data_IF_866560217071
#
_entry.id   IF_866560217071
#
_cell.length_a   1.000
_cell.length_b   1.000
_cell.length_c   1.000
_cell.angle_alpha   90.00
_cell.angle_beta   90.00
_cell.angle_gamma   90.00
#
_symmetry.space_group_name_H-M   'P 1'
#
loop_
_entity.id
_entity.type
_entity.pdbx_description
1 polymer ?
#
# COMPACT_ATOMS: atom_id res chain seq x y z
N UNK A 1 36.11 -38.48 35.41
CA UNK A 1 35.29 -36.98 35.34
C UNK A 1 35.60 -36.57 34.22
N UNK A 2 35.42 -37.35 32.88
CA UNK A 2 35.54 -35.91 31.74
C UNK A 2 34.71 -37.22 30.42
N UNK A 3 34.25 -38.31 30.36
CA UNK A 3 33.17 -38.70 29.47
C UNK A 3 31.85 -38.51 29.59
N UNK A 4 31.11 -38.37 30.46
CA UNK A 4 29.83 -37.46 30.66
C UNK A 4 29.32 -36.59 30.63
N UNK A 5 30.48 -35.47 29.98
CA UNK A 5 30.19 -34.21 29.97
C UNK A 5 29.57 -34.17 28.35
N UNK A 6 29.99 -35.32 27.35
CA UNK A 6 29.65 -35.68 25.70
C UNK A 6 28.16 -36.66 26.44
N UNK A 7 27.35 -36.01 27.60
CA UNK A 7 25.72 -36.25 27.27
C UNK A 7 25.99 -34.18 27.23
N UNK A 8 25.92 -34.36 26.47
CA UNK A 8 25.30 -33.27 25.70
C UNK A 8 24.06 -33.57 24.63
N UNK A 9 23.42 -33.98 25.50
CA UNK A 9 22.55 -34.68 24.92
C UNK A 9 21.71 -34.31 24.41
N UNK A 10 21.65 -34.41 22.98
CA UNK A 10 20.90 -33.85 21.77
C UNK A 10 19.62 -33.60 21.74
N UNK A 11 19.14 -32.17 21.91
CA UNK A 11 17.22 -31.93 22.09
C UNK A 11 17.59 -31.08 20.47
N UNK A 12 18.24 -31.27 20.10
CA UNK A 12 19.06 -29.60 18.58
C UNK A 12 18.37 -29.90 17.52
N UNK A 13 17.32 -31.29 17.06
CA UNK A 13 16.87 -30.99 15.82
C UNK A 13 15.40 -30.70 16.07
N UNK A 14 14.71 -31.43 17.24
CA UNK A 14 13.16 -30.64 17.09
C UNK A 14 13.12 -29.51 17.67
N UNK A 15 13.88 -29.17 18.60
CA UNK A 15 13.46 -27.81 19.38
C UNK A 15 14.06 -26.51 18.06
N UNK A 16 15.23 -26.75 17.03
CA UNK A 16 15.48 -25.82 16.34
C UNK A 16 14.36 -26.17 14.72
N UNK A 17 14.26 -27.44 14.84
CA UNK A 17 12.87 -27.31 14.03
C UNK A 17 11.79 -26.65 14.50
N UNK A 18 11.38 -26.57 15.53
CA UNK A 18 10.22 -25.73 16.02
C UNK A 18 10.39 -24.32 16.01
N UNK A 19 11.80 -23.99 16.70
CA UNK A 19 12.00 -22.51 16.55
C UNK A 19 12.26 -22.16 14.74
N UNK A 20 12.45 -22.86 14.07
CA UNK A 20 12.31 -22.20 13.03
C UNK A 20 11.35 -22.24 12.07
N UNK A 21 10.42 -23.07 12.82
CA UNK A 21 9.32 -22.74 12.26
C UNK A 21 8.26 -22.16 12.36
N UNK A 22 8.53 -21.66 13.98
CA UNK A 22 7.86 -20.61 15.02
C UNK A 22 8.20 -19.33 14.12
N UNK A 23 9.53 -18.82 14.01
CA UNK A 23 10.57 -17.74 13.16
C UNK A 23 9.73 -17.46 11.28
N UNK A 24 9.45 -18.50 11.42
CA UNK A 24 8.72 -18.91 9.68
C UNK A 24 7.51 -18.28 9.83
N UNK A 25 6.31 -18.77 10.67
CA UNK A 25 5.21 -17.92 11.05
C UNK A 25 5.37 -16.76 11.30
N UNK A 26 6.35 -16.18 12.37
CA UNK A 26 5.81 -14.90 12.70
C UNK A 26 6.75 -13.90 11.46
N UNK A 27 7.46 -14.45 10.39
CA UNK A 27 7.90 -13.52 9.17
C UNK A 27 7.04 -13.60 8.41
N UNK A 28 6.23 -14.67 7.62
CA UNK A 28 5.11 -14.66 7.21
C UNK A 28 3.76 -13.34 7.88
N UNK A 29 3.41 -13.46 9.03
CA UNK A 29 2.40 -12.80 9.10
C UNK A 29 3.20 -11.37 9.55
N UNK A 30 4.07 -11.13 9.75
CA UNK A 30 4.77 -9.90 9.30
C UNK A 30 5.00 -9.52 8.34
N UNK A 31 4.63 -10.18 7.38
CA UNK A 31 4.91 -10.06 5.93
C UNK A 31 3.45 -9.77 4.97
N UNK A 32 2.74 -10.11 5.90
CA UNK A 32 1.66 -10.20 5.24
C UNK A 32 1.03 -9.03 5.76
N UNK A 33 1.31 -8.76 7.17
CA UNK A 33 0.94 -7.17 7.70
C UNK A 33 1.24 -6.03 6.80
N UNK A 34 2.60 -6.26 6.21
CA UNK A 34 3.65 -5.56 5.86
C UNK A 34 3.30 -5.31 4.39
N UNK A 35 2.76 -6.01 3.86
CA UNK A 35 1.88 -6.11 2.57
C UNK A 35 0.69 -5.46 2.73
N UNK A 36 -0.39 -5.53 3.36
CA UNK A 36 -1.89 -4.97 3.64
C UNK A 36 -1.12 -3.62 3.99
N UNK A 37 -0.79 -3.07 4.69
CA UNK A 37 -0.36 -1.93 5.00
C UNK A 37 0.51 -0.85 3.98
N UNK A 38 1.27 -1.34 3.26
CA UNK A 38 1.94 -0.76 1.62
C UNK A 38 0.58 -1.16 1.12
N UNK A 39 -0.29 -1.80 0.60
CA UNK A 39 -1.29 -1.75 -0.95
C UNK A 39 -2.29 -0.54 -0.02
N UNK A 40 -2.46 -0.39 1.49
CA UNK A 40 -2.98 0.54 1.67
C UNK A 40 -3.09 2.42 1.26
N UNK A 41 -1.95 2.12 2.17
CA UNK A 41 -1.24 3.71 1.37
C UNK A 41 -1.07 3.80 -0.14
N UNK A 42 -0.82 2.75 -0.49
CA UNK A 42 -0.59 2.91 -2.40
C UNK A 42 -2.08 3.18 -2.63
N UNK A 43 -3.26 2.88 -1.87
CA UNK A 43 -4.38 2.77 -2.58
C UNK A 43 -4.80 4.31 -1.71
N UNK A 44 -4.69 4.71 -1.02
CA UNK A 44 -4.13 5.94 0.14
C UNK A 44 -3.88 7.29 -1.33
N UNK A 45 -2.95 6.47 -1.43
CA UNK A 45 -2.00 8.12 -2.66
C UNK A 45 -2.66 8.06 -3.91
N UNK A 46 -3.25 7.06 -4.16
CA UNK A 46 -3.69 7.11 -5.64
C UNK A 46 -4.90 7.33 -5.89
N UNK A 47 -6.21 7.32 -4.07
CA UNK A 47 -7.17 8.00 -4.08
C UNK A 47 -7.08 9.54 -4.47
N UNK A 48 -6.21 10.11 -3.27
CA UNK A 48 -5.84 11.43 -3.12
C UNK A 48 -5.63 12.25 -4.30
N UNK A 49 -4.46 11.33 -4.39
CA UNK A 49 -4.13 12.29 -6.63
C UNK A 49 -5.33 12.16 -6.95
N UNK A 50 -6.21 11.17 -7.39
CA UNK A 50 -7.43 11.21 -8.50
C UNK A 50 -8.51 12.46 -7.85
N UNK A 51 -8.87 12.66 -6.13
CA UNK A 51 -9.37 13.44 -6.06
C UNK A 51 -9.45 14.78 -6.09
N UNK A 52 -7.54 14.43 -6.02
CA UNK A 52 -7.16 16.46 -5.83
C UNK A 52 -7.20 16.80 -6.88
N UNK A 53 -6.93 16.07 -8.44
CA UNK A 53 -7.10 16.14 -9.69
C UNK A 53 -8.59 16.78 -10.30
N UNK A 54 -9.33 16.07 -9.36
CA UNK A 54 -10.82 16.26 -9.85
C UNK A 54 -11.33 17.84 -9.20
N UNK A 55 -10.83 18.50 -8.15
CA UNK A 55 -10.81 19.27 -7.27
C UNK A 55 -9.95 20.52 -7.51
N UNK A 56 -9.34 20.22 -8.61
CA UNK A 56 -8.32 21.45 -8.91
C UNK A 56 -9.12 21.56 -10.23
N UNK A 57 -9.41 20.40 -11.52
CA UNK A 57 -10.38 20.90 -12.41
C UNK A 57 -11.58 21.54 -11.68
N UNK A 58 -12.50 20.82 -10.83
CA UNK A 58 -13.41 22.19 -10.35
C UNK A 58 -13.24 23.42 -10.35
N UNK A 59 -12.41 24.21 -9.62
CA UNK A 59 -11.61 25.24 -9.07
C UNK A 59 -11.54 25.99 -10.43
N UNK A 60 -11.13 25.41 -11.31
CA UNK A 60 -10.25 25.71 -12.84
C UNK A 60 -11.58 26.36 -13.45
N UNK A 61 -12.80 25.32 -13.53
CA UNK A 61 -13.75 25.81 -14.07
C UNK A 61 -14.63 26.93 -13.20
N UNK A 62 -14.87 26.96 -12.16
CA UNK A 62 -15.24 27.94 -11.15
C UNK A 62 -14.79 29.29 -11.38
N UNK A 63 -12.94 29.40 -11.76
CA UNK A 63 -12.67 30.51 -12.44
C UNK A 63 -12.67 30.84 -13.92
N UNK A 64 -13.57 30.29 -14.75
CA UNK A 64 -13.95 29.72 -16.50
C UNK A 64 -12.79 30.06 -16.54
N UNK A 65 -12.15 28.90 -16.63
CA UNK A 65 -10.85 28.79 -17.30
C UNK A 65 -11.34 27.43 -18.35
N UNK A 66 -10.90 27.98 -19.80
CA UNK A 66 -11.45 27.16 -20.93
C UNK A 66 -11.10 25.40 -20.34
N UNK A 67 -12.39 24.73 -21.09
CA UNK A 67 -12.00 23.23 -20.97
C UNK A 67 -10.99 22.65 -21.86
N UNK A 68 -10.44 23.10 -22.45
CA UNK A 68 -9.27 22.35 -23.59
C UNK A 68 -7.86 22.88 -22.64
N UNK A 69 -7.82 23.59 -22.44
CA UNK A 69 -7.12 24.33 -21.02
C UNK A 69 -6.87 22.98 -19.96
N UNK A 70 -8.23 22.84 -19.19
CA UNK A 70 -8.22 21.80 -18.18
C UNK A 70 -7.99 20.34 -18.71
N UNK A 71 -8.49 19.84 -19.61
CA UNK A 71 -8.07 18.55 -20.11
C UNK A 71 -6.43 18.79 -20.07
N UNK A 72 -5.61 19.57 -20.70
CA UNK A 72 -4.34 19.37 -20.70
C UNK A 72 -3.79 20.03 -19.58
N UNK A 73 -4.14 20.12 -18.38
CA UNK A 73 -3.30 20.84 -17.42
C UNK A 73 -3.60 19.57 -16.30
N UNK A 74 -4.79 18.89 -16.51
CA UNK A 74 -5.13 17.77 -15.57
C UNK A 74 -5.39 16.75 -16.09
N UNK A 75 -5.40 16.15 -17.31
CA UNK A 75 -5.00 15.00 -17.78
C UNK A 75 -6.62 14.51 -17.80
N UNK A 76 -7.47 14.83 -17.28
CA UNK A 76 -8.94 14.57 -17.80
C UNK A 76 -9.31 14.81 -18.77
N UNK A 77 -10.49 13.88 -19.26
CA UNK A 77 -11.27 13.79 -20.87
C UNK A 77 -12.33 15.13 -20.74
N UNK A 78 -12.84 15.77 -21.79
CA UNK A 78 -13.47 16.72 -21.50
C UNK A 78 -14.99 16.03 -20.68
N UNK A 79 -15.11 14.79 -21.45
CA UNK A 79 -16.46 14.08 -20.49
C UNK A 79 -15.97 14.06 -19.06
N UNK A 80 -15.24 13.89 -18.26
CA UNK A 80 -14.89 13.59 -17.00
C UNK A 80 -14.99 15.16 -16.49
N UNK A 81 -14.74 16.68 -17.45
CA UNK A 81 -14.90 17.87 -16.73
C UNK A 81 -16.26 18.17 -16.67
N UNK A 82 -16.94 17.84 -17.73
CA UNK A 82 -18.38 18.10 -17.58
C UNK A 82 -19.26 17.32 -16.88
N UNK A 83 -19.09 15.70 -16.85
CA UNK A 83 -19.33 15.44 -15.27
C UNK A 83 -19.09 16.17 -14.34
N UNK A 84 -18.14 16.89 -13.51
CA UNK A 84 -17.88 17.37 -12.75
C UNK A 84 -18.48 18.80 -12.80
N UNK A 85 -19.25 19.46 -13.86
CA UNK A 85 -19.72 20.60 -13.99
C UNK A 85 -21.35 20.54 -13.88
N UNK A 86 -21.57 19.10 -13.93
CA UNK A 86 -23.04 18.80 -13.95
C UNK A 86 -23.43 17.61 -12.34
N UNK A 87 -22.56 17.89 -11.76
CA UNK A 87 -22.75 17.59 -9.93
C UNK A 87 -22.58 18.86 -8.82
N UNK A 88 -23.12 20.23 -9.25
CA UNK A 88 -22.87 21.16 -8.53
C UNK A 88 -24.60 21.32 -8.53
#
# INVERSE_FOLDING_TARGET
MLVEVLKMNKPDSEARLLYEARQKYLHDEASMLEGAKQAGMQAGMKAGREEGIKEAAKNMLRLNVDISIITQATGLSEQEILALKNME
#
